data_IF_538895387779
#
_entry.id   IF_538895387779
#
_cell.length_a   1.000
_cell.length_b   1.000
_cell.length_c   1.000
_cell.angle_alpha   90.00
_cell.angle_beta   90.00
_cell.angle_gamma   90.00
#
_symmetry.space_group_name_H-M   'P 1'
#
loop_
_entity.id
_entity.type
_entity.pdbx_description
1 polymer ?
#
# COMPACT_ATOMS: atom_id res chain seq x y z
N UNK A 1 9.51 -11.41 9.74
CA UNK A 1 10.05 -11.23 8.32
C UNK A 1 9.68 -12.49 7.37
N UNK A 2 10.49 -13.81 7.82
CA UNK A 2 10.41 -14.45 7.60
C UNK A 2 8.89 -15.22 7.15
N UNK A 3 8.32 -15.20 8.38
CA UNK A 3 6.60 -16.03 8.14
C UNK A 3 5.90 -14.78 7.46
N UNK A 4 5.81 -13.61 7.01
CA UNK A 4 5.39 -12.85 6.31
C UNK A 4 5.90 -12.81 4.72
N UNK A 5 6.49 -12.86 4.41
CA UNK A 5 7.75 -13.51 3.22
C UNK A 5 6.83 -15.31 2.42
N UNK A 6 6.64 -15.96 3.80
CA UNK A 6 6.03 -16.97 3.50
C UNK A 6 4.54 -17.25 3.30
N UNK A 7 3.65 -16.18 4.47
CA UNK A 7 2.23 -16.23 4.01
C UNK A 7 2.30 -15.54 2.22
N UNK A 8 2.76 -14.68 1.96
CA UNK A 8 3.24 -14.00 0.87
C UNK A 8 3.42 -14.81 -0.06
N UNK A 9 3.83 -16.02 -0.59
CA UNK A 9 4.27 -17.24 -0.82
C UNK A 9 2.88 -18.19 -1.01
N UNK A 10 2.39 -18.44 0.15
CA UNK A 10 1.30 -18.85 -0.01
C UNK A 10 -0.03 -18.05 -0.41
N UNK A 11 -0.72 -16.90 -0.56
CA UNK A 11 -1.22 -16.04 -1.15
C UNK A 11 -0.91 -16.15 -2.68
N UNK A 12 -0.39 -16.06 -3.08
CA UNK A 12 0.35 -15.82 -4.61
C UNK A 12 0.53 -17.65 -5.38
N UNK A 13 0.25 -18.42 -4.58
CA UNK A 13 0.42 -20.16 -4.82
C UNK A 13 -0.73 -20.20 -6.30
N UNK A 14 -1.69 -19.48 -6.35
CA UNK A 14 -1.80 -19.61 -7.85
C UNK A 14 -1.85 -19.55 -9.08
N UNK A 15 -0.59 -18.53 -8.69
CA UNK A 15 -0.04 -17.57 -9.85
C UNK A 15 1.57 -18.10 -10.15
N UNK A 16 2.55 -19.05 -8.83
CA UNK A 16 3.35 -19.50 -9.11
C UNK A 16 3.44 -20.92 -9.56
N UNK A 17 2.17 -21.59 -9.37
CA UNK A 17 1.63 -22.65 -10.03
C UNK A 17 1.21 -22.98 -11.25
N UNK A 18 0.73 -21.91 -11.60
CA UNK A 18 0.38 -21.69 -13.18
C UNK A 18 1.31 -21.99 -14.11
N UNK A 19 1.32 -23.03 -14.85
CA UNK A 19 2.33 -23.17 -15.97
C UNK A 19 2.27 -22.49 -17.08
N UNK A 20 0.79 -22.34 -17.94
CA UNK A 20 0.43 -21.98 -18.48
C UNK A 20 -0.86 -20.74 -18.58
N UNK A 21 -0.20 -19.47 -18.32
CA UNK A 21 -1.06 -18.38 -18.09
C UNK A 21 -2.18 -17.73 -19.26
N UNK A 22 -1.85 -18.44 -20.66
CA UNK A 22 -2.41 -18.26 -21.48
C UNK A 22 -3.58 -19.30 -21.55
N UNK A 23 -3.81 -20.12 -20.96
CA UNK A 23 -5.02 -21.37 -21.54
C UNK A 23 -6.10 -20.98 -21.29
N UNK A 24 -6.15 -19.70 -20.35
CA UNK A 24 -7.41 -19.46 -19.39
C UNK A 24 -7.77 -20.38 -17.77
N UNK A 25 -7.17 -21.37 -17.95
CA UNK A 25 -7.09 -21.95 -16.75
C UNK A 25 -6.15 -21.26 -15.37
N UNK A 26 -6.67 -21.52 -13.88
CA UNK A 26 -6.16 -20.75 -13.13
C UNK A 26 -6.64 -22.35 -11.90
N UNK A 27 -4.99 -22.33 -11.69
CA UNK A 27 -4.54 -23.08 -9.99
C UNK A 27 -5.46 -22.59 -8.95
N UNK A 28 -6.31 -23.66 -8.26
CA UNK A 28 -7.00 -23.21 -7.09
C UNK A 28 -6.25 -23.63 -5.93
N UNK A 29 -6.07 -22.16 -5.02
CA UNK A 29 -5.03 -22.20 -3.78
C UNK A 29 -5.96 -23.25 -2.83
N UNK A 30 -7.27 -24.05 -2.94
CA UNK A 30 -7.35 -24.75 -1.93
C UNK A 30 -7.15 -26.06 -2.31
N UNK A 31 -6.34 -26.22 -3.68
CA UNK A 31 -6.09 -27.98 -3.92
C UNK A 31 -4.32 -27.48 -3.89
N UNK A 32 -3.87 -26.42 -3.67
CA UNK A 32 -2.58 -26.28 -3.03
C UNK A 32 -2.03 -26.42 -1.83
N UNK A 33 -1.24 -27.48 -1.98
CA UNK A 33 -1.27 -27.33 -0.22
C UNK A 33 0.63 -27.85 0.48
N UNK A 34 0.91 -26.85 1.30
CA UNK A 34 2.38 -26.47 1.92
C UNK A 34 1.99 -27.41 2.93
N UNK A 35 3.35 -27.65 3.67
CA UNK A 35 3.61 -28.08 5.06
C UNK A 35 4.15 -27.19 5.96
N UNK A 36 3.35 -26.75 7.25
CA UNK A 36 3.38 -25.76 8.75
C UNK A 36 3.98 -26.96 9.41
N UNK A 37 5.36 -27.02 9.72
CA UNK A 37 5.46 -28.00 10.78
C UNK A 37 5.01 -29.67 10.28
N UNK A 38 4.18 -29.79 11.49
CA UNK A 38 3.73 -31.32 10.86
C UNK A 38 2.37 -31.45 10.16
N UNK A 39 1.52 -30.00 10.23
CA UNK A 39 0.53 -29.83 9.32
C UNK A 39 0.50 -30.22 7.54
N UNK A 40 0.03 -30.34 7.37
CA UNK A 40 -0.68 -30.18 5.76
C UNK A 40 -1.76 -29.34 5.14
N UNK A 41 -1.67 -27.84 5.46
CA UNK A 41 -2.60 -26.75 4.76
C UNK A 41 -2.50 -26.36 3.36
N UNK A 42 -3.35 -26.24 3.26
CA UNK A 42 -4.21 -25.50 1.59
C UNK A 42 -3.96 -24.30 1.78
N UNK A 43 -3.11 -23.26 0.24
CA UNK A 43 -2.47 -22.36 0.09
C UNK A 43 -3.53 -21.03 1.34
N UNK A 44 -4.53 -20.81 1.38
CA UNK A 44 -5.57 -19.83 2.47
C UNK A 44 -4.95 -20.57 3.76
N UNK A 45 -5.22 -21.71 4.21
CA UNK A 45 -4.98 -21.96 5.36
C UNK A 45 -3.87 -21.89 6.00
N UNK A 46 -2.55 -21.81 4.94
CA UNK A 46 -1.50 -21.43 5.14
C UNK A 46 -0.76 -19.91 5.69
N UNK A 47 -1.52 -18.97 4.73
CA UNK A 47 -1.46 -17.81 4.56
C UNK A 47 -2.09 -17.35 6.51
N UNK A 48 -3.42 -17.86 6.64
CA UNK A 48 -3.60 -17.63 7.75
C UNK A 48 -2.37 -17.89 9.23
N UNK A 49 -2.19 -19.34 8.78
CA UNK A 49 -1.41 -19.80 10.31
C UNK A 49 0.02 -19.31 10.58
N UNK A 50 0.66 -18.48 9.05
CA UNK A 50 1.52 -17.73 9.09
C UNK A 50 1.08 -16.28 10.03
N UNK A 51 0.08 -15.71 9.59
CA UNK A 51 -0.56 -14.34 9.80
C UNK A 51 -0.39 -14.47 11.39
N UNK A 52 -1.31 -15.27 11.65
CA UNK A 52 -2.00 -15.65 13.28
C UNK A 52 -0.01 -16.12 14.15
N UNK A 53 1.05 -16.49 13.56
CA UNK A 53 2.21 -16.70 14.15
C UNK A 53 2.97 -15.13 13.83
N UNK A 54 2.31 -14.25 13.52
CA UNK A 54 2.97 -13.28 13.11
C UNK A 54 2.67 -12.38 14.56
N UNK A 55 1.24 -12.30 14.73
CA UNK A 55 0.39 -12.00 15.50
C UNK A 55 0.89 -12.31 16.93
N UNK A 56 0.90 -13.47 17.35
CA UNK A 56 1.94 -13.85 18.40
C UNK A 56 3.38 -13.05 18.50
N UNK A 57 4.02 -12.81 17.40
CA UNK A 57 5.14 -11.93 17.98
C UNK A 57 4.81 -10.38 18.50
N UNK A 58 3.60 -10.28 19.01
CA UNK A 58 3.63 -8.74 19.23
C UNK A 58 3.11 -7.65 18.23
N UNK A 59 3.12 -7.94 17.36
CA UNK A 59 2.67 -7.25 15.88
C UNK A 59 1.36 -6.83 16.22
N UNK A 60 0.82 -5.50 15.87
CA UNK A 60 -0.09 -4.96 15.82
C UNK A 60 -0.80 -3.70 15.06
N UNK A 61 -2.22 -3.41 14.76
CA UNK A 61 -2.09 -2.80 13.60
C UNK A 61 -1.70 -0.84 14.52
N UNK A 62 -1.22 -0.56 13.74
CA UNK A 62 -1.33 1.11 14.14
C UNK A 62 -2.81 1.70 14.51
N UNK A 63 -3.28 2.74 15.55
CA UNK A 63 -4.59 3.18 15.80
C UNK A 63 -4.65 4.05 14.73
N UNK A 64 -3.54 4.76 14.08
CA UNK A 64 -3.40 5.56 13.16
C UNK A 64 -2.92 4.84 11.27
N UNK A 65 -3.45 4.87 10.93
CA UNK A 65 -2.50 4.93 9.89
C UNK A 65 -1.54 5.31 9.04
N UNK A 66 -1.63 6.75 9.17
CA UNK A 66 -0.66 7.67 8.91
C UNK A 66 0.31 7.88 9.52
N UNK A 67 0.68 7.22 10.85
CA UNK A 67 1.92 7.10 11.33
C UNK A 67 2.41 6.21 10.91
N UNK A 68 2.38 5.26 9.98
CA UNK A 68 3.32 4.43 9.52
C UNK A 68 3.93 4.85 8.36
N UNK A 69 3.62 5.77 7.82
CA UNK A 69 4.29 6.45 6.28
C UNK A 69 4.72 7.55 7.07
N UNK A 70 4.90 8.58 8.19
CA UNK A 70 5.57 9.48 8.80
C UNK A 70 6.72 9.58 8.45
N UNK A 71 7.49 11.04 8.17
CA UNK A 71 9.04 10.78 8.23
C UNK A 71 9.82 9.98 9.49
N UNK A 72 9.10 9.56 10.78
CA UNK A 72 9.75 9.48 12.22
C UNK A 72 8.68 7.98 12.34
N UNK A 73 8.71 7.16 11.50
CA UNK A 73 7.93 5.48 11.28
C UNK A 73 8.81 5.01 12.13
N UNK A 74 9.81 4.84 12.80
CA UNK A 74 11.00 4.14 13.04
C UNK A 74 10.17 3.28 14.14
N UNK A 75 9.13 4.01 14.63
CA UNK A 75 8.30 3.54 16.51
C UNK A 75 7.27 2.26 15.85
N UNK A 76 7.01 2.35 14.41
CA UNK A 76 5.93 1.64 14.26
C UNK A 76 5.64 0.65 14.63
N UNK A 77 4.93 -0.09 15.85
CA UNK A 77 4.86 -1.44 16.03
C UNK A 77 3.94 -2.95 14.92
N UNK A 78 3.57 -1.83 14.06
CA UNK A 78 3.03 -2.37 12.74
C UNK A 78 4.22 -3.21 11.55
N UNK A 79 5.10 -1.64 11.78
CA UNK A 79 6.22 -2.15 10.26
C UNK A 79 6.92 -4.03 10.90
N UNK A 80 6.76 -4.67 9.91
CA UNK A 80 7.78 -6.15 10.08
C UNK A 80 9.06 -5.45 9.53
N UNK A 81 9.18 -4.78 8.60
CA UNK A 81 10.47 -4.45 7.79
C UNK A 81 10.55 -3.08 6.94
N UNK A 82 11.63 -2.39 7.87
CA UNK A 82 11.97 -1.21 6.74
C UNK A 82 13.36 -0.97 6.55
N UNK A 83 13.37 -0.17 5.15
CA UNK A 83 14.83 -0.26 4.88
C UNK A 83 14.97 1.95 5.46
N UNK A 84 15.11 1.96 6.51
CA UNK A 84 16.06 3.62 6.82
C UNK A 84 16.33 3.84 5.95
N UNK A 85 15.85 5.15 5.53
CA UNK A 85 16.11 6.00 4.15
C UNK A 85 16.70 7.25 5.24
N UNK A 86 18.14 7.35 4.52
CA UNK A 86 18.60 8.78 5.42
C UNK A 86 18.92 10.22 4.14
N UNK A 87 18.67 11.38 4.54
CA UNK A 87 18.97 11.99 3.38
C UNK A 87 20.28 12.37 3.14
N UNK A 88 21.19 12.28 3.73
CA UNK A 88 22.44 12.05 4.03
C UNK A 88 23.54 11.33 3.34
N UNK A 89 22.64 10.10 3.73
CA UNK A 89 23.55 8.80 3.32
C UNK A 89 22.92 8.38 2.12
N UNK A 90 21.29 8.33 1.94
CA UNK A 90 20.34 7.68 0.64
C UNK A 90 20.88 8.93 -0.13
N UNK A 91 21.44 9.47 -0.96
CA UNK A 91 20.77 10.50 -2.28
C UNK A 91 20.64 10.26 -3.41
N UNK A 92 20.81 8.34 -3.53
CA UNK A 92 19.98 8.45 -4.92
C UNK A 92 18.40 8.41 -5.13
N UNK A 93 18.50 8.65 -6.26
CA UNK A 93 17.23 9.00 -6.92
C UNK A 93 15.68 7.76 -6.72
N UNK A 94 15.26 7.66 -5.55
CA UNK A 94 14.48 6.37 -5.49
C UNK A 94 13.34 6.91 -5.33
N UNK A 95 13.15 8.56 -4.74
CA UNK A 95 12.64 9.16 -4.54
C UNK A 95 10.97 9.17 -6.33
N UNK A 96 12.07 8.62 -7.54
CA UNK A 96 11.39 9.16 -8.71
C UNK A 96 10.42 7.75 -8.78
N UNK A 97 11.03 6.59 -8.16
CA UNK A 97 10.02 5.43 -8.06
C UNK A 97 8.53 6.19 -7.46
N UNK A 98 8.57 6.34 -6.16
CA UNK A 98 7.21 6.82 -5.65
C UNK A 98 6.67 8.26 -5.95
N UNK A 99 6.89 8.93 -7.11
CA UNK A 99 6.51 10.83 -7.53
C UNK A 99 5.20 9.86 -8.34
N UNK A 100 4.36 10.03 -7.29
CA UNK A 100 2.82 10.06 -8.44
C UNK A 100 1.91 11.24 -8.48
N UNK A 101 2.14 12.33 -7.67
CA UNK A 101 1.58 13.37 -7.93
C UNK A 101 1.49 13.83 -8.97
N UNK A 102 0.52 14.77 -9.72
CA UNK A 102 0.28 15.45 -10.82
C UNK A 102 0.88 16.56 -10.67
N UNK A 103 1.72 17.12 -11.57
CA UNK A 103 2.91 18.14 -11.34
C UNK A 103 2.01 19.29 -10.76
N UNK A 104 0.79 20.12 -11.02
CA UNK A 104 0.14 20.92 -10.43
C UNK A 104 0.18 20.78 -8.80
N UNK A 105 -0.45 19.75 -8.54
CA UNK A 105 -0.46 19.42 -6.66
C UNK A 105 0.86 20.07 -6.22
N UNK A 106 1.84 19.09 -6.95
CA UNK A 106 3.94 19.24 -6.59
C UNK A 106 4.16 20.24 -6.46
N UNK A 107 3.27 21.30 -7.19
CA UNK A 107 3.88 22.63 -7.62
C UNK A 107 3.51 23.41 -5.98
N UNK A 108 2.21 23.62 -5.87
CA UNK A 108 1.13 23.72 -4.58
C UNK A 108 2.24 24.02 -3.41
N UNK A 109 2.50 22.69 -3.38
CA UNK A 109 2.95 22.13 -2.05
C UNK A 109 5.04 22.21 -1.81
N UNK A 110 5.54 22.96 -3.36
CA UNK A 110 6.46 23.50 -3.56
C UNK A 110 7.68 22.27 -3.60
N UNK A 111 7.17 21.21 -4.35
CA UNK A 111 7.61 20.25 -5.07
C UNK A 111 7.96 19.72 -6.32
N UNK A 112 8.25 18.63 -6.31
CA UNK A 112 8.30 18.34 -7.63
C UNK A 112 7.13 17.16 -8.22
N UNK A 113 6.75 16.77 -9.16
CA UNK A 113 5.69 15.78 -9.49
C UNK A 113 6.06 15.84 -10.74
N UNK A 114 5.27 14.50 -11.48
CA UNK A 114 5.46 13.74 -12.55
C UNK A 114 4.05 13.39 -12.84
N UNK A 115 3.45 13.35 -13.88
CA UNK A 115 2.31 12.89 -14.82
C UNK A 115 1.90 11.48 -14.72
N UNK A 116 2.53 10.45 -14.13
CA UNK A 116 3.17 8.80 -14.45
C UNK A 116 2.30 8.04 -14.03
N UNK A 117 1.61 8.41 -12.65
CA UNK A 117 0.60 7.49 -12.24
C UNK A 117 -0.47 8.31 -12.10
N UNK A 118 -1.87 7.29 -11.46
CA UNK A 118 -2.73 7.95 -11.40
C UNK A 118 -3.43 6.62 -10.54
N UNK A 119 -4.32 6.84 -9.35
CA UNK A 119 -5.85 5.29 -9.58
C UNK A 119 -6.50 5.24 -10.28
N UNK A 120 -6.62 4.30 -10.51
CA UNK A 120 -7.86 3.34 -11.07
C UNK A 120 -8.69 3.59 -10.92
N UNK A 121 -10.42 3.42 -11.77
CA UNK A 121 -11.74 3.27 -11.50
C UNK A 121 -11.78 2.28 -10.31
N UNK A 122 -11.08 0.91 -10.40
CA UNK A 122 -11.67 0.21 -9.27
C UNK A 122 -10.60 0.21 -7.75
N UNK A 123 -9.25 1.20 -7.97
CA UNK A 123 -9.43 1.74 -6.79
C UNK A 123 -10.45 2.53 -5.82
N UNK A 124 -10.71 3.22 -6.74
CA UNK A 124 -12.24 4.56 -6.15
C UNK A 124 -13.33 3.46 -5.96
N UNK A 125 -13.85 2.06 -6.49
CA UNK A 125 -14.79 1.28 -5.99
C UNK A 125 -14.28 0.48 -4.98
N UNK A 126 -13.30 -0.05 -4.65
CA UNK A 126 -12.55 -0.55 -3.49
C UNK A 126 -12.32 0.02 -1.85
N UNK A 127 -11.88 1.61 -2.41
CA UNK A 127 -12.31 2.51 -1.06
C UNK A 127 -13.70 3.23 -0.58
N UNK A 128 -14.67 2.67 -1.79
CA UNK A 128 -16.11 3.41 -1.71
C UNK A 128 -16.06 4.53 -2.04
N UNK A 129 -15.49 5.39 -2.39
CA UNK A 129 -14.83 6.79 -3.00
C UNK A 129 -16.24 7.62 -3.30
N UNK A 130 -16.67 8.59 -2.99
CA UNK A 130 -18.14 9.24 -3.47
C UNK A 130 -19.05 8.93 -2.59
N UNK A 131 -19.58 7.66 -1.47
CA UNK A 131 -20.44 7.10 -0.78
C UNK A 131 -20.20 7.53 0.20
N UNK A 132 -21.05 7.64 1.62
CA UNK A 132 -21.41 7.27 2.91
C UNK A 132 -20.50 6.47 3.58
N UNK A 133 -19.87 5.75 2.94
CA UNK A 133 -19.37 4.55 3.84
C UNK A 133 -17.66 4.39 2.90
N UNK A 134 -17.00 5.87 2.75
CA UNK A 134 -15.92 5.63 1.85
C UNK A 134 -14.65 5.30 3.05
N UNK A 135 -13.99 4.23 2.52
CA UNK A 135 -12.61 3.96 3.98
C UNK A 135 -11.50 5.50 3.97
N UNK A 136 -11.76 5.82 4.75
CA UNK A 136 -10.82 7.25 5.57
C UNK A 136 -9.53 6.92 4.56
N UNK A 137 -8.75 6.18 5.23
CA UNK A 137 -7.32 5.97 4.34
C UNK A 137 -7.54 6.31 2.80
N UNK A 138 -8.14 6.45 2.47
CA UNK A 138 -8.28 7.12 0.64
C UNK A 138 -7.45 8.18 0.49
N UNK A 139 -8.19 9.23 1.49
CA UNK A 139 -7.66 10.36 1.33
C UNK A 139 -6.18 10.77 2.35
N UNK A 140 -5.67 9.76 2.92
CA UNK A 140 -4.26 9.60 3.04
C UNK A 140 -3.49 9.11 2.12
N UNK A 141 -4.40 8.48 1.13
CA UNK A 141 -3.36 7.76 -0.40
C UNK A 141 -2.88 8.62 -1.06
N UNK A 142 -4.42 9.20 -1.47
CA UNK A 142 -4.86 9.88 -2.65
C UNK A 142 -5.19 11.41 -2.74
N UNK A 143 -4.89 12.15 -3.62
CA UNK A 143 -5.38 13.25 -4.01
C UNK A 143 -6.12 13.44 -4.40
N UNK A 144 -7.88 13.92 -4.27
CA UNK A 144 -8.93 13.87 -4.68
C UNK A 144 -9.72 15.27 -4.59
N UNK A 145 -10.90 15.68 -5.76
CA UNK A 145 -10.92 16.88 -4.70
C UNK A 145 -10.52 17.87 -4.76
N UNK A 146 -11.13 19.36 -4.49
CA UNK A 146 -11.14 20.24 -4.02
C UNK A 146 -10.00 19.97 -2.79
N UNK A 147 -8.23 20.89 -2.91
CA UNK A 147 -7.07 20.54 -1.91
C UNK A 147 -7.22 21.81 -1.04
N UNK A 148 -7.58 21.58 0.33
CA UNK A 148 -7.37 22.76 0.96
C UNK A 148 -5.46 22.58 1.70
N UNK A 149 -5.09 24.22 2.40
CA UNK A 149 -4.08 24.25 3.12
C UNK A 149 -4.19 23.88 4.25
N UNK A 150 -2.84 23.81 5.19
CA UNK A 150 -3.39 23.41 6.46
C UNK A 150 -3.99 24.68 7.36
N UNK A 151 -4.39 25.75 6.96
CA UNK A 151 -5.35 26.86 7.31
C UNK A 151 -7.13 26.34 7.17
N UNK A 152 -7.20 25.59 6.08
CA UNK A 152 -8.62 25.50 5.40
C UNK A 152 -9.17 25.75 4.44
N UNK A 153 -7.78 26.94 4.12
CA UNK A 153 -7.88 27.66 2.44
C UNK A 153 -7.90 26.86 1.43
N UNK A 154 -8.60 26.89 0.26
CA UNK A 154 -8.71 26.45 -0.72
C UNK A 154 -7.09 26.49 -1.87
N UNK A 155 -6.50 26.00 -2.09
CA UNK A 155 -5.45 26.03 -2.62
C UNK A 155 -5.67 26.39 -4.42
N UNK A 156 -4.66 27.39 -5.20
CA UNK A 156 -5.24 27.50 -5.90
C UNK A 156 -3.97 27.87 -7.05
N UNK A 157 -4.29 27.40 -8.43
CA UNK A 157 -3.29 27.94 -9.46
C UNK A 157 -3.07 29.00 -9.61
N UNK A 158 -1.74 28.79 -10.16
CA UNK A 158 -1.46 30.65 -10.47
C UNK A 158 -2.26 31.48 -11.54
N UNK A 159 -3.47 30.73 -12.16
CA UNK A 159 -4.85 31.31 -12.47
C UNK A 159 -5.85 31.50 -12.21
N UNK A 160 -5.54 31.61 -10.71
CA UNK A 160 -6.64 31.08 -9.69
C UNK A 160 -7.90 30.36 -9.63
N UNK A 161 -7.61 28.66 -10.67
CA UNK A 161 -8.41 27.66 -10.36
C UNK A 161 -8.06 27.03 -9.30
N UNK A 162 -9.21 26.89 -8.53
CA UNK A 162 -8.98 25.46 -7.34
C UNK A 162 -8.20 24.60 -7.66
N UNK A 163 -7.56 24.01 -6.73
CA UNK A 163 -6.45 22.88 -7.38
C UNK A 163 -7.71 21.47 -7.15
N UNK A 164 -7.58 20.66 -7.83
CA UNK A 164 -8.91 19.44 -7.71
C UNK A 164 -7.74 18.32 -8.46
#
# INVERSE_FOLDING_TARGET
VVYFLLAKLALNAEVFTDNDWTDGLRPNGREIYFRVGERKLNAWQTVVAYCDSITDLNYSLSPNYADNFSVFNESSGENIFTIPMDKNLYTNQMQYLFRSRHYNHAKAYGLGGENGSCATIETLRVFAYGTDSVDTRFYENYYADTMFDLNGDTIRLDNGTPLV
#
